data_IF_894924185488
#
_entry.id   IF_894924185488
#
_cell.length_a   1.000
_cell.length_b   1.000
_cell.length_c   1.000
_cell.angle_alpha   90.00
_cell.angle_beta   90.00
_cell.angle_gamma   90.00
#
_symmetry.space_group_name_H-M   'P 1'
#
loop_
_entity.id
_entity.type
_entity.pdbx_description
1 polymer ?
#
# COMPACT_ATOMS: atom_id res chain seq x y z
N UNK A 1 5.30 -17.43 -8.96
CA UNK A 1 5.91 -15.62 -9.08
C UNK A 1 6.65 -15.42 -9.82
N UNK A 2 6.79 -14.83 -10.91
CA UNK A 2 8.11 -14.79 -12.10
C UNK A 2 8.83 -13.34 -10.86
N UNK A 3 10.18 -13.03 -11.43
CA UNK A 3 11.14 -12.24 -10.54
C UNK A 3 10.54 -11.07 -11.00
N UNK A 4 10.23 -10.52 -12.16
CA UNK A 4 9.26 -9.11 -12.56
C UNK A 4 8.13 -9.16 -12.01
N UNK A 5 7.17 -9.64 -11.52
CA UNK A 5 5.93 -9.78 -10.44
C UNK A 5 6.35 -9.74 -9.27
N UNK A 6 7.53 -10.15 -8.48
CA UNK A 6 7.72 -9.78 -7.21
C UNK A 6 8.07 -8.17 -7.60
N UNK A 7 8.71 -7.91 -8.44
CA UNK A 7 9.43 -6.38 -8.18
C UNK A 7 7.99 -5.44 -8.65
N UNK A 8 7.09 -5.57 -9.28
CA UNK A 8 5.95 -4.95 -9.28
C UNK A 8 5.17 -4.81 -7.80
N UNK A 9 5.08 -6.26 -7.41
CA UNK A 9 4.56 -6.23 -6.05
C UNK A 9 5.12 -5.08 -5.11
N UNK A 10 6.33 -5.06 -5.00
CA UNK A 10 7.41 -4.08 -4.01
C UNK A 10 7.28 -2.52 -4.42
N UNK A 11 7.36 -2.47 -5.72
CA UNK A 11 7.06 -1.17 -6.51
C UNK A 11 5.74 -0.39 -5.94
N UNK A 12 4.64 -1.56 -6.00
CA UNK A 12 3.21 -1.66 -5.67
C UNK A 12 2.78 -0.85 -4.37
N UNK A 13 3.73 -2.03 -3.45
CA UNK A 13 3.47 -1.46 -2.16
C UNK A 13 3.98 0.14 -1.31
N UNK A 14 5.00 0.46 -1.81
CA UNK A 14 5.99 1.35 -1.59
C UNK A 14 4.92 2.44 -2.44
N UNK A 15 4.62 2.56 -3.40
CA UNK A 15 4.21 3.50 -4.15
C UNK A 15 2.65 3.45 -3.00
N UNK A 16 2.07 2.85 -2.70
CA UNK A 16 0.59 2.81 -2.07
C UNK A 16 1.17 3.17 -0.47
N UNK A 17 1.84 3.00 0.16
CA UNK A 17 2.18 3.14 1.69
C UNK A 17 2.73 5.03 0.71
N UNK A 18 3.71 5.41 0.38
CA UNK A 18 4.00 6.32 0.07
C UNK A 18 2.95 7.43 0.02
N UNK A 19 1.73 7.09 -0.82
CA UNK A 19 0.86 8.15 -0.89
C UNK A 19 -0.54 8.17 0.33
N UNK A 20 -0.30 7.37 0.80
CA UNK A 20 -0.69 7.17 2.44
C UNK A 20 0.06 8.13 2.95
N UNK A 21 1.11 7.53 3.58
CA UNK A 21 1.88 8.24 4.32
C UNK A 21 2.40 9.64 4.51
N UNK A 22 2.54 10.20 2.90
CA UNK A 22 2.55 11.58 2.49
C UNK A 22 1.19 12.48 3.02
N UNK A 23 -0.34 11.95 3.24
CA UNK A 23 -1.42 12.60 2.99
C UNK A 23 -1.72 12.32 5.13
N UNK A 24 -1.05 11.27 5.89
CA UNK A 24 -1.47 10.58 7.03
C UNK A 24 0.29 12.08 7.63
N UNK A 25 0.90 12.48 7.42
CA UNK A 25 1.79 13.53 7.89
C UNK A 25 1.73 14.85 7.74
N UNK A 26 0.47 15.19 6.46
CA UNK A 26 -0.54 16.06 6.39
C UNK A 26 -1.47 16.42 6.95
N UNK A 27 -2.57 15.86 6.88
CA UNK A 27 -4.27 15.53 7.32
C UNK A 27 -4.40 14.05 7.46
N UNK A 28 -5.14 13.65 8.75
CA UNK A 28 -5.48 12.49 9.48
C UNK A 28 -6.58 11.56 7.92
N UNK A 29 -6.68 12.35 7.16
CA UNK A 29 -8.33 11.79 5.98
C UNK A 29 -7.56 11.80 4.78
N UNK A 30 -8.04 10.93 4.38
CA UNK A 30 -7.43 10.71 2.79
C UNK A 30 -8.33 11.80 2.08
N UNK A 31 -8.26 12.46 1.38
CA UNK A 31 -9.33 13.50 -0.32
C UNK A 31 -9.79 12.37 -1.05
N UNK A 32 -10.84 12.89 -1.90
CA UNK A 32 -10.93 12.29 -2.90
C UNK A 32 -9.58 11.81 -4.30
N UNK A 33 -8.72 12.74 -3.80
CA UNK A 33 -7.69 12.69 -4.96
C UNK A 33 -6.75 11.83 -4.76
N UNK A 34 -6.48 10.85 -3.42
CA UNK A 34 -5.67 10.00 -3.44
C UNK A 34 -6.45 8.79 -3.57
N UNK A 35 -7.93 8.98 -3.01
CA UNK A 35 -8.17 7.63 -3.40
C UNK A 35 -8.03 7.22 -5.26
N UNK A 36 -8.24 8.30 -6.29
CA UNK A 36 -8.08 8.24 -7.50
C UNK A 36 -6.66 7.49 -7.62
N UNK A 37 -5.64 8.20 -6.82
CA UNK A 37 -4.47 7.69 -7.19
C UNK A 37 -3.99 6.40 -6.42
N UNK A 38 -4.68 6.04 -6.01
CA UNK A 38 -4.65 4.69 -5.32
C UNK A 38 -5.52 3.96 -6.46
N UNK A 39 -6.46 4.37 -6.60
CA UNK A 39 -7.25 3.06 -7.88
C UNK A 39 -6.21 3.14 -8.92
N UNK A 40 -5.59 4.28 -9.64
CA UNK A 40 -5.60 4.13 -10.74
C UNK A 40 -4.04 3.30 -10.96
N UNK A 41 -3.41 3.75 -9.07
CA UNK A 41 -1.64 2.76 -9.28
C UNK A 41 -2.24 1.14 -9.10
N UNK A 42 -3.16 1.15 -8.19
CA UNK A 42 -3.63 -0.32 -8.46
C UNK A 42 -3.94 -0.71 -9.53
N UNK A 43 -4.70 -0.20 -10.61
CA UNK A 43 -5.19 -0.91 -11.52
C UNK A 43 -4.06 -1.00 -12.43
N UNK A 44 -3.35 0.12 -12.59
CA UNK A 44 -1.70 -0.29 -13.30
C UNK A 44 -0.77 -1.95 -13.14
N UNK A 45 -1.42 -1.90 -11.41
CA UNK A 45 -0.31 -3.33 -11.21
C UNK A 45 -0.77 -3.91 -11.95
N UNK A 46 -2.28 -4.51 -11.81
CA UNK A 46 -2.94 -5.82 -11.87
C UNK A 46 -3.23 -5.98 -13.52
N UNK A 47 -3.09 -4.51 -14.34
CA UNK A 47 -2.57 -4.39 -15.54
C UNK A 47 -1.19 -5.10 -16.03
N UNK A 48 -0.31 -4.65 -15.37
CA UNK A 48 1.16 -5.66 -15.41
C UNK A 48 1.65 -6.34 -14.60
N UNK A 49 0.35 -7.78 -14.10
CA UNK A 49 0.89 -8.78 -13.58
C UNK A 49 0.41 -9.38 -14.61
N UNK A 50 -1.32 -8.99 -15.02
CA UNK A 50 -1.46 -9.83 -16.12
C UNK A 50 -2.87 -11.02 -15.32
N UNK A 51 -2.07 -12.39 -14.25
CA UNK A 51 -2.57 -13.11 -13.98
C UNK A 51 -3.25 -12.67 -12.39
N UNK A 52 -4.96 -13.18 -12.96
CA UNK A 52 -5.40 -13.15 -11.62
C UNK A 52 -5.07 -13.87 -10.23
N UNK A 53 -4.68 -14.66 -10.51
CA UNK A 53 -4.38 -15.96 -9.19
C UNK A 53 -2.95 -15.32 -8.90
N UNK A 54 -1.79 -14.78 -9.28
CA UNK A 54 -0.99 -14.23 -8.79
C UNK A 54 -1.12 -12.89 -8.15
N UNK A 55 -1.86 -11.88 -8.52
CA UNK A 55 -2.45 -10.67 -7.97
C UNK A 55 -3.31 -11.17 -6.73
N UNK A 56 -4.50 -11.71 -6.89
CA UNK A 56 -4.34 -12.37 -5.27
C UNK A 56 -3.74 -12.70 -4.12
N UNK A 57 -2.93 -13.46 -4.57
CA UNK A 57 -1.30 -13.91 -3.84
C UNK A 57 -0.94 -12.81 -3.74
N UNK A 58 -0.64 -12.09 -4.54
CA UNK A 58 0.30 -10.75 -4.12
C UNK A 58 -0.42 -9.64 -3.78
N UNK A 59 -1.59 -9.13 -4.09
CA UNK A 59 -2.70 -8.32 -3.08
C UNK A 59 -2.47 -8.71 -1.52
N UNK A 60 -2.54 -10.04 -0.98
CA UNK A 60 -2.38 -10.17 0.47
C UNK A 60 -0.84 -10.12 0.88
N UNK A 61 -0.02 -10.00 -0.03
CA UNK A 61 1.57 -9.70 0.29
C UNK A 61 1.59 -7.81 0.30
N UNK A 62 1.30 -7.23 -0.27
CA UNK A 62 1.37 -6.05 -0.54
C UNK A 62 0.44 -5.24 0.59
N UNK A 63 -0.40 -5.86 1.26
CA UNK A 63 -1.34 -5.63 1.79
C UNK A 63 -0.56 -4.86 3.48
N UNK A 64 -0.06 -6.57 3.73
CA UNK A 64 0.80 -6.63 5.00
C UNK A 64 2.29 -5.55 4.50
N UNK A 65 2.82 -5.69 3.76
CA UNK A 65 4.11 -5.32 3.13
C UNK A 65 4.10 -3.51 3.48
N UNK A 66 2.73 -2.87 2.64
CA UNK A 66 2.70 -1.85 3.17
C UNK A 66 1.99 -0.96 4.33
N UNK A 67 1.15 -2.09 5.03
CA UNK A 67 1.39 -1.50 6.62
C UNK A 67 2.35 -1.51 7.27
N UNK A 68 3.35 -2.43 6.78
CA UNK A 68 5.36 -2.71 7.74
C UNK A 68 5.69 -1.38 7.24
N UNK A 69 5.66 -0.32 5.92
CA UNK A 69 6.32 0.19 5.62
C UNK A 69 5.87 1.61 6.31
N UNK A 70 4.35 1.78 6.38
CA UNK A 70 3.81 2.91 6.47
C UNK A 70 4.22 3.01 8.20
N UNK A 71 3.80 1.70 9.36
CA UNK A 71 4.17 1.60 10.86
C UNK A 71 5.72 2.10 10.64
N UNK A 72 6.62 1.59 9.95
CA UNK A 72 8.24 2.02 10.22
C UNK A 72 8.36 3.06 9.94
N UNK A 73 8.01 3.99 8.76
CA UNK A 73 8.25 5.14 8.63
C UNK A 73 7.35 6.49 9.76
N UNK A 74 6.28 5.53 10.13
CA UNK A 74 5.94 6.81 11.45
C UNK A 74 6.33 6.42 13.03
N UNK A 75 6.87 5.16 13.26
CA UNK A 75 7.17 5.04 14.75
C UNK A 75 8.54 4.71 14.73
N UNK A 76 9.25 4.25 13.73
CA UNK A 76 10.77 3.82 13.79
C UNK A 76 11.36 5.22 13.54
N UNK A 77 11.52 4.94 12.58
CA UNK A 77 12.10 6.68 11.75
C UNK A 77 12.34 7.99 12.81
N UNK A 78 10.77 8.17 13.20
CA UNK A 78 11.45 9.50 14.39
C UNK A 78 12.19 8.99 15.42
N UNK A 79 11.89 8.14 15.90
CA UNK A 79 12.87 7.32 16.98
C UNK A 79 14.15 7.33 16.84
N UNK A 80 14.73 6.73 15.46
CA UNK A 80 16.52 6.66 14.88
C UNK A 80 16.54 8.31 14.85
N UNK A 81 16.00 9.04 14.39
CA UNK A 81 15.80 10.56 13.97
C UNK A 81 16.00 11.61 15.23
N UNK A 82 15.69 10.57 16.32
CA UNK A 82 16.40 12.07 17.48
C UNK A 82 15.60 12.97 18.22
N UNK A 83 13.82 12.65 18.51
CA UNK A 83 13.15 13.76 19.20
C UNK A 83 12.04 13.04 20.38
N UNK A 84 12.65 11.57 20.41
CA UNK A 84 11.66 10.78 21.15
C UNK A 84 12.94 10.43 22.36
N UNK A 85 13.24 11.09 23.91
CA UNK A 85 13.63 10.26 24.29
C UNK A 85 13.27 9.05 24.86
N UNK A 86 13.97 8.57 25.04
CA UNK A 86 13.84 6.72 25.25
C UNK A 86 13.39 6.75 26.82
N UNK A 87 11.84 6.65 26.88
CA UNK A 87 10.88 6.27 27.53
C UNK A 87 10.38 5.10 27.05
N UNK A 88 9.95 4.02 27.74
CA UNK A 88 9.63 2.78 26.74
C UNK A 88 7.75 3.22 26.77
N UNK A 89 7.15 3.79 27.67
CA UNK A 89 5.94 4.26 27.64
C UNK A 89 5.31 5.56 26.32
N UNK A 90 6.05 6.18 26.56
CA UNK A 90 5.94 6.93 24.96
C UNK A 90 6.24 6.59 23.93
N UNK A 91 6.98 5.29 23.77
CA UNK A 91 7.19 4.63 22.48
C UNK A 91 5.60 3.21 22.23
N UNK A 92 5.52 2.69 23.30
CA UNK A 92 4.09 2.31 23.33
C UNK A 92 3.14 2.75 22.85
N UNK A 93 2.90 3.93 23.01
CA UNK A 93 1.89 5.43 23.31
C UNK A 93 1.87 5.60 21.54
N UNK A 94 3.20 5.63 21.18
CA UNK A 94 3.02 6.18 19.79
C UNK A 94 2.90 5.06 18.85
N UNK A 95 3.26 3.79 18.99
CA UNK A 95 3.06 2.47 18.50
C UNK A 95 1.40 2.41 18.33
N UNK A 96 1.00 2.24 19.06
CA UNK A 96 -0.46 2.40 19.35
C UNK A 96 -1.13 3.49 18.77
N UNK A 97 -1.38 4.56 18.89
CA UNK A 97 -1.64 6.13 18.17
C UNK A 97 -1.05 5.90 16.47
N UNK A 98 -0.32 5.25 16.26
CA UNK A 98 -0.20 5.56 14.68
C UNK A 98 -0.61 3.93 13.83
N UNK A 99 -0.66 3.25 15.14
CA UNK A 99 -1.15 1.65 14.66
C UNK A 99 -3.55 2.15 14.07
N UNK A 100 -3.80 3.40 15.29
CA UNK A 100 -4.90 3.56 15.34
C UNK A 100 -5.49 4.37 13.94
N UNK A 101 -4.49 5.44 14.08
CA UNK A 101 -4.46 5.98 12.77
C UNK A 101 -4.38 6.00 11.39
N UNK A 102 -3.55 4.89 10.84
CA UNK A 102 -3.13 3.96 10.10
C UNK A 102 -4.31 2.89 9.58
N UNK A 103 -4.56 2.22 10.60
CA UNK A 103 -5.82 1.46 10.34
C UNK A 103 -7.36 2.14 10.32
N UNK A 104 -7.57 3.22 10.56
CA UNK A 104 -8.81 4.35 10.69
C UNK A 104 -8.95 4.90 9.89
N UNK A 105 -7.43 5.02 8.80
CA UNK A 105 -7.57 6.12 7.80
C UNK A 105 -7.56 5.05 6.53
N UNK A 106 -7.12 3.93 6.32
CA UNK A 106 -6.98 3.02 5.62
C UNK A 106 -8.34 1.76 5.39
N UNK A 107 -8.09 1.00 6.20
CA UNK A 107 -9.38 0.54 6.71
C UNK A 107 -10.66 0.79 7.22
N UNK A 108 -11.62 0.09 5.95
CA UNK A 108 -11.84 -0.62 4.67
C UNK A 108 -11.52 -0.18 3.82
N UNK A 109 -11.75 1.15 3.38
CA UNK A 109 -12.22 1.84 1.89
C UNK A 109 -11.27 1.38 1.19
N UNK A 110 -9.80 1.87 1.42
CA UNK A 110 -8.85 1.82 0.70
C UNK A 110 -8.18 0.40 0.24
N UNK A 111 -8.56 -0.60 1.39
CA UNK A 111 -8.00 -1.99 0.69
C UNK A 111 -9.43 -2.54 -0.17
N UNK A 112 -10.07 -2.37 0.00
CA UNK A 112 -11.65 -2.64 -0.84
C UNK A 112 -11.45 -1.75 -2.15
N UNK A 113 -10.55 -0.97 -1.93
CA UNK A 113 -10.83 0.13 -4.03
C UNK A 113 -9.44 -0.80 -3.93
N UNK A 114 -8.68 -1.26 -3.95
CA UNK A 114 -6.74 -1.34 -4.17
C UNK A 114 -7.42 -2.98 -4.90
N UNK A 115 -8.50 -3.94 -3.87
CA UNK A 115 -8.37 -4.78 -4.04
C UNK A 115 -8.89 -5.07 -5.62
N UNK A 116 -10.47 -4.24 -5.68
CA UNK A 116 -11.39 -3.90 -6.79
C UNK A 116 -10.36 -3.62 -7.99
N UNK A 117 -9.94 -2.43 -7.75
CA UNK A 117 -8.75 -1.87 -8.61
C UNK A 117 -8.13 -2.78 -9.41
N UNK A 118 -7.45 -3.58 -8.60
CA UNK A 118 -6.33 -4.28 -9.39
C UNK A 118 -6.96 -5.63 -10.52
N UNK A 119 -7.90 -6.07 -9.50
CA UNK A 119 -8.40 -6.94 -10.33
C UNK A 119 -9.50 -6.44 -11.20
N UNK A 120 -9.73 -5.80 -11.66
CA UNK A 120 -10.06 -4.79 -12.97
C UNK A 120 -9.04 -4.90 -13.85
N UNK A 121 -7.98 -4.56 -13.55
CA UNK A 121 -6.57 -4.05 -14.54
C UNK A 121 -6.28 -5.26 -14.38
N UNK A 122 -6.32 -6.19 -13.84
CA UNK A 122 -6.26 -8.05 -14.42
C UNK A 122 -6.72 -8.30 -15.69
N UNK A 123 -8.10 -7.98 -15.17
CA UNK A 123 -9.36 -8.74 -16.34
C UNK A 123 -9.08 -7.91 -17.41
N UNK A 124 -8.57 -6.49 -17.61
CA UNK A 124 -8.42 -5.80 -18.57
C UNK A 124 -7.06 -6.29 -19.34
N UNK A 125 -6.05 -6.69 -18.67
CA UNK A 125 -4.44 -6.91 -19.64
C UNK A 125 -5.60 -8.99 -19.76
N UNK A 126 -5.98 -9.63 -19.46
CA UNK A 126 -6.26 -10.60 -19.81
C UNK A 126 -7.27 -10.63 -21.28
N UNK A 127 -7.95 -9.75 -21.22
CA UNK A 127 -8.83 -9.42 -22.76
C UNK A 127 -8.11 -8.66 -23.48
N UNK A 128 -7.33 -8.00 -23.16
CA UNK A 128 -6.33 -7.54 -24.36
C UNK A 128 -5.19 -8.13 -24.81
N UNK A 129 -4.57 -9.02 -23.71
CA UNK A 129 -3.43 -10.23 -24.05
C UNK A 129 -2.19 -9.33 -24.08
N UNK A 130 -1.92 -8.11 -22.83
CA UNK A 130 -0.66 -6.89 -23.32
C UNK A 130 -0.18 -8.15 -22.69
N UNK A 131 0.02 -9.29 -21.77
CA UNK A 131 1.48 -9.47 -21.52
C UNK A 131 2.04 -11.03 -22.30
N UNK A 132 1.09 -10.93 -23.35
CA UNK A 132 1.59 -12.10 -24.61
C UNK A 132 2.55 -11.62 -25.49
N UNK A 133 3.02 -10.40 -25.45
CA UNK A 133 3.38 -9.74 -26.03
C UNK A 133 4.95 -10.04 -25.94
N UNK A 134 5.66 -10.95 -27.13
CA UNK A 134 6.87 -11.76 -26.91
C UNK A 134 8.43 -10.52 -26.42
#
# INVERSE_FOLDING_TARGET
MKKKNLIILIAWATIISSIILQTLYSRPTLTWLQYLALFIISLLAGILIGDIKEIIIGYFITIPLSFLIMTFCLTILPSITGKLSQTSSLIDLLFQSTIVMVVRSTFPSVWILCLISVILGSVISEFFKITDAP
#
